data_IF_647246517883
#
_entry.id   IF_647246517883
#
_cell.length_a   1.000
_cell.length_b   1.000
_cell.length_c   1.000
_cell.angle_alpha   90.00
_cell.angle_beta   90.00
_cell.angle_gamma   90.00
#
_symmetry.space_group_name_H-M   'P 1'
#
loop_
_entity.id
_entity.type
_entity.pdbx_description
1 polymer ?
#
# COMPACT_ATOMS: atom_id res chain seq x y z
N UNK A 1 52.65 -1.88 18.31
CA UNK A 1 50.57 -1.80 17.94
C UNK A 1 50.46 -0.76 17.94
N UNK A 2 49.40 -0.21 16.28
CA UNK A 2 49.00 1.03 15.82
C UNK A 2 47.67 0.51 16.68
N UNK A 3 47.46 1.91 16.71
CA UNK A 3 45.65 2.00 17.42
C UNK A 3 44.13 2.52 16.16
N UNK A 4 43.66 1.79 16.05
CA UNK A 4 42.15 1.58 15.58
C UNK A 4 41.82 3.14 15.80
N UNK A 5 41.53 3.70 14.76
CA UNK A 5 41.01 4.79 14.36
C UNK A 5 39.52 4.26 13.80
N UNK A 6 38.31 5.14 14.64
CA UNK A 6 37.36 4.45 14.60
C UNK A 6 36.55 5.68 13.44
N UNK A 7 36.54 5.15 12.24
CA UNK A 7 35.57 5.62 11.32
C UNK A 7 34.35 6.66 11.91
N UNK A 8 33.84 7.80 12.34
CA UNK A 8 32.60 8.08 12.38
C UNK A 8 32.09 8.80 10.63
N UNK A 9 31.44 7.77 10.59
CA UNK A 9 30.33 8.38 9.24
C UNK A 9 29.77 9.54 9.94
N UNK A 10 29.72 10.47 9.88
CA UNK A 10 28.48 11.62 10.11
C UNK A 10 26.93 11.49 9.11
N UNK A 11 25.83 11.84 9.89
CA UNK A 11 25.25 11.70 9.10
C UNK A 11 24.92 12.45 8.16
N UNK A 12 25.98 13.49 7.48
CA UNK A 12 26.03 14.78 6.82
C UNK A 12 26.09 13.86 5.17
N UNK A 13 26.93 12.80 5.00
CA UNK A 13 27.53 11.90 4.03
C UNK A 13 26.33 11.02 3.23
N UNK A 14 25.21 10.57 4.59
CA UNK A 14 23.47 10.34 4.13
C UNK A 14 22.82 10.84 3.50
N UNK A 15 22.91 12.39 3.83
CA UNK A 15 21.81 12.84 3.23
C UNK A 15 22.57 13.63 1.59
N UNK A 16 23.53 13.31 1.12
CA UNK A 16 24.78 13.56 0.06
C UNK A 16 24.36 12.22 -1.30
N UNK A 17 23.78 11.15 -0.86
CA UNK A 17 23.26 10.02 -1.83
C UNK A 17 22.31 10.28 -2.29
N UNK A 18 20.72 11.38 -1.52
CA UNK A 18 19.68 11.52 -1.69
C UNK A 18 19.41 12.22 -2.97
N UNK A 19 20.51 13.24 -3.52
CA UNK A 19 20.37 13.80 -4.39
C UNK A 19 20.91 13.55 -5.75
N UNK A 20 21.54 12.10 -6.02
CA UNK A 20 21.49 11.90 -7.46
C UNK A 20 20.15 11.07 -7.45
N UNK A 21 19.00 10.91 -6.38
CA UNK A 21 18.02 10.02 -6.93
C UNK A 21 17.47 10.06 -8.24
N UNK A 22 16.86 9.49 -8.98
CA UNK A 22 16.31 9.74 -10.50
C UNK A 22 15.57 10.82 -10.45
N UNK A 23 15.23 12.00 -11.49
CA UNK A 23 14.10 12.45 -12.28
C UNK A 23 12.49 11.73 -11.24
N UNK A 24 12.03 12.30 -10.32
CA UNK A 24 10.66 11.63 -10.14
C UNK A 24 9.68 10.81 -11.60
N UNK A 25 9.97 9.64 -11.02
CA UNK A 25 9.68 8.77 -12.30
C UNK A 25 8.19 8.78 -12.54
N UNK A 26 6.95 9.33 -11.60
CA UNK A 26 5.42 9.26 -11.82
C UNK A 26 4.93 11.46 -11.44
N UNK A 27 3.61 11.04 -11.06
CA UNK A 27 2.77 12.40 -11.13
C UNK A 27 2.45 11.80 -9.60
N UNK A 28 2.70 11.22 -9.03
CA UNK A 28 2.79 10.72 -7.21
C UNK A 28 3.91 10.37 -7.20
N UNK A 29 4.80 10.48 -5.78
CA UNK A 29 5.64 10.65 -5.23
C UNK A 29 4.99 9.54 -3.68
N UNK A 30 5.30 8.63 -3.74
CA UNK A 30 4.56 7.63 -2.68
C UNK A 30 5.93 7.63 -1.44
N UNK A 31 5.17 7.90 -0.35
CA UNK A 31 5.83 8.05 1.15
C UNK A 31 5.12 7.44 1.92
N UNK A 32 6.15 6.60 2.84
CA UNK A 32 5.23 5.61 4.06
C UNK A 32 5.56 6.32 5.10
N UNK A 33 4.44 6.97 5.63
CA UNK A 33 4.57 7.79 7.39
C UNK A 33 4.33 6.90 8.09
N UNK A 34 4.52 7.10 9.06
CA UNK A 34 4.29 6.28 10.93
C UNK A 34 3.77 5.04 10.37
N UNK A 35 4.11 3.82 10.48
CA UNK A 35 3.56 2.95 9.86
C UNK A 35 4.09 1.09 10.69
N UNK A 36 3.05 0.63 11.33
CA UNK A 36 3.67 -0.11 12.22
C UNK A 36 3.04 -2.08 11.92
N UNK A 37 4.00 -2.79 11.90
CA UNK A 37 3.57 -4.27 11.48
C UNK A 37 4.74 -4.99 12.16
N UNK A 38 4.12 -5.91 12.81
CA UNK A 38 4.28 -7.28 14.06
C UNK A 38 3.17 -8.39 13.88
N UNK A 39 3.78 -9.62 13.50
CA UNK A 39 3.14 -10.48 12.89
C UNK A 39 1.82 -10.92 14.50
N UNK A 40 0.74 -11.38 14.39
CA UNK A 40 0.00 -11.47 15.41
C UNK A 40 -0.56 -10.29 16.32
N UNK A 41 0.17 -9.24 16.44
CA UNK A 41 0.01 -8.53 17.15
C UNK A 41 -0.89 -6.93 16.24
N UNK A 42 -0.20 -6.61 15.10
CA UNK A 42 -0.71 -5.47 14.56
C UNK A 42 -0.69 -5.10 13.44
N UNK A 43 -1.07 -4.81 12.19
CA UNK A 43 -0.32 -4.21 10.87
C UNK A 43 -1.10 -2.99 11.17
N UNK A 44 -0.54 -1.48 11.21
CA UNK A 44 -1.23 -0.57 9.67
C UNK A 44 -0.25 0.44 9.54
N UNK A 45 0.03 0.41 8.26
CA UNK A 45 0.89 1.12 7.43
C UNK A 45 0.10 1.95 6.36
N UNK A 46 0.33 3.67 6.64
CA UNK A 46 -0.16 4.83 5.43
C UNK A 46 1.21 4.95 4.96
N UNK A 47 0.55 5.26 3.88
CA UNK A 47 0.81 6.10 2.66
C UNK A 47 0.55 7.23 2.19
N UNK A 48 1.70 8.45 2.08
CA UNK A 48 0.77 9.56 1.74
C UNK A 48 1.12 9.63 0.17
N UNK A 49 0.58 10.15 -0.84
CA UNK A 49 0.87 9.90 -2.19
C UNK A 49 0.45 11.73 -2.22
N UNK A 50 1.73 11.97 -2.76
CA UNK A 50 2.55 13.42 -2.40
C UNK A 50 2.38 13.71 -4.05
N UNK A 51 1.41 14.42 -4.68
CA UNK A 51 0.94 15.21 -5.98
C UNK A 51 2.50 15.77 -6.71
N UNK A 52 2.90 15.42 -7.39
CA UNK A 52 4.20 16.46 -8.18
C UNK A 52 3.76 16.97 -9.29
N UNK A 53 3.33 18.66 -8.72
CA UNK A 53 3.27 19.28 -9.47
C UNK A 53 4.11 20.01 -11.10
N UNK A 54 5.43 19.19 -10.98
CA UNK A 54 6.17 19.64 -11.63
C UNK A 54 6.73 18.52 -12.72
N UNK A 55 5.87 17.38 -12.59
CA UNK A 55 5.90 16.20 -13.57
C UNK A 55 5.92 16.61 -15.20
N UNK A 56 6.37 16.83 -16.47
CA UNK A 56 6.49 17.30 -17.27
C UNK A 56 4.96 16.71 -18.01
N UNK A 57 3.63 16.88 -17.57
CA UNK A 57 2.34 16.66 -18.40
C UNK A 57 2.09 16.49 -19.83
N UNK A 58 3.40 17.38 -20.10
CA UNK A 58 2.64 18.26 -21.68
C UNK A 58 1.92 19.23 -21.55
N UNK A 59 1.27 19.80 -22.44
CA UNK A 59 0.77 20.94 -22.69
C UNK A 59 -0.91 21.05 -22.18
N UNK A 60 -1.31 19.99 -21.67
CA UNK A 60 -3.22 20.04 -20.90
C UNK A 60 -2.89 19.19 -19.73
N UNK A 61 -1.67 19.20 -18.64
CA UNK A 61 -1.64 18.78 -17.15
C UNK A 61 -3.09 18.52 -16.72
N UNK A 62 -3.50 17.25 -15.63
CA UNK A 62 -4.63 16.76 -15.34
C UNK A 62 -4.74 17.71 -14.27
N UNK A 63 -5.55 18.15 -13.40
CA UNK A 63 -5.59 18.86 -12.07
C UNK A 63 -5.17 17.98 -11.14
N UNK A 64 -4.20 17.72 -10.61
CA UNK A 64 -3.73 17.31 -8.89
C UNK A 64 -4.15 17.88 -8.06
N UNK A 65 -4.55 16.83 -7.11
CA UNK A 65 -5.56 17.39 -5.54
C UNK A 65 -4.05 18.34 -5.48
N UNK A 66 -4.81 19.20 -4.49
CA UNK A 66 -4.08 20.27 -3.52
C UNK A 66 -3.57 19.57 -2.34
N UNK A 67 -3.72 18.51 -2.15
CA UNK A 67 -2.93 17.98 -0.15
C UNK A 67 -2.85 16.48 -0.84
N UNK A 68 -1.91 15.81 0.02
CA UNK A 68 -1.45 14.32 -0.56
C UNK A 68 -2.57 13.47 -0.26
N UNK A 69 -2.71 12.38 -1.03
CA UNK A 69 -3.78 12.08 -0.89
C UNK A 69 -3.23 10.18 0.36
N UNK A 70 -3.73 9.90 1.51
CA UNK A 70 -3.66 9.41 2.39
C UNK A 70 -4.17 7.68 1.80
N UNK A 71 -3.47 6.92 1.65
CA UNK A 71 -3.89 5.44 1.78
C UNK A 71 -3.31 4.47 3.30
N UNK A 72 -4.15 3.73 3.37
CA UNK A 72 -3.90 3.02 4.98
C UNK A 72 -3.85 1.78 4.50
N UNK A 73 -3.51 0.95 4.98
CA UNK A 73 -3.17 -0.72 4.57
C UNK A 73 -3.11 -1.51 5.87
N UNK A 74 -4.08 -2.20 6.37
CA UNK A 74 -4.49 -2.57 7.34
C UNK A 74 -4.91 -1.79 8.47
N UNK A 75 -5.44 -2.59 9.62
CA UNK A 75 -5.96 -1.24 10.72
C UNK A 75 -5.63 -2.33 12.14
N UNK A 76 -4.69 -3.05 12.34
CA UNK A 76 -4.52 -3.53 13.58
C UNK A 76 -4.34 -2.51 14.88
N UNK A 77 -4.51 -2.55 15.94
CA UNK A 77 -4.45 -2.43 16.97
C UNK A 77 -2.96 -1.99 17.10
N UNK A 78 -2.33 -1.03 16.80
CA UNK A 78 -1.04 -0.31 16.93
C UNK A 78 -1.06 1.11 17.01
N UNK A 79 0.53 1.46 17.63
CA UNK A 79 0.38 2.85 17.70
C UNK A 79 0.54 3.78 16.07
N UNK A 80 0.25 3.25 15.04
CA UNK A 80 0.35 3.74 13.74
C UNK A 80 -1.40 4.45 14.10
N UNK A 81 -2.02 3.63 14.13
CA UNK A 81 -3.73 3.90 13.92
C UNK A 81 -3.93 5.56 14.15
N UNK A 82 -3.32 6.16 15.13
CA UNK A 82 -4.10 7.34 15.30
C UNK A 82 -3.15 8.38 13.96
N UNK A 83 -2.33 8.43 13.65
CA UNK A 83 -1.99 8.58 12.35
C UNK A 83 -2.66 8.34 11.05
N UNK A 84 -3.53 7.27 10.97
CA UNK A 84 -4.10 6.63 10.00
C UNK A 84 -5.16 7.93 10.31
N UNK A 85 -5.97 8.21 11.52
CA UNK A 85 -7.04 8.80 11.81
C UNK A 85 -7.47 10.80 11.34
N UNK A 86 -6.53 11.07 10.87
CA UNK A 86 -6.28 12.29 10.29
C UNK A 86 -6.58 12.65 8.76
N UNK A 87 -7.46 13.80 8.46
CA UNK A 87 -7.67 14.21 7.14
C UNK A 87 -8.51 13.06 6.24
N UNK A 88 -8.52 13.40 4.70
CA UNK A 88 -8.94 12.25 4.21
C UNK A 88 -7.91 10.70 4.18
N UNK A 89 -8.78 9.78 4.60
CA UNK A 89 -7.91 8.51 4.20
C UNK A 89 -8.81 7.40 3.30
N UNK A 90 -8.35 7.12 2.33
CA UNK A 90 -8.60 5.71 2.13
C UNK A 90 -8.34 4.31 2.82
N UNK A 91 -9.06 3.07 3.31
CA UNK A 91 -8.34 2.25 4.31
C UNK A 91 -8.67 0.94 3.93
N UNK A 92 -7.58 0.29 3.33
CA UNK A 92 -7.92 -0.94 2.45
C UNK A 92 -7.52 -2.09 3.85
N UNK A 93 -8.54 -2.95 4.03
CA UNK A 93 -8.27 -4.26 4.61
C UNK A 93 -8.13 -5.67 4.17
N UNK A 94 -7.21 -6.25 3.75
CA UNK A 94 -6.39 -7.06 3.21
C UNK A 94 -7.35 -8.64 3.94
N UNK A 95 -7.74 -8.75 4.53
CA UNK A 95 -8.50 -9.92 5.57
C UNK A 95 -9.12 -9.54 6.54
N UNK A 96 -9.62 -10.45 7.14
CA UNK A 96 -9.94 -10.51 8.46
C UNK A 96 -9.33 -11.21 9.48
N UNK A 97 -8.07 -11.53 9.94
CA UNK A 97 -7.37 -11.43 11.18
C UNK A 97 -7.47 -10.32 12.26
N UNK A 98 -7.73 -10.58 13.35
CA UNK A 98 -7.99 -9.36 14.24
C UNK A 98 -6.01 -8.59 13.99
N UNK A 99 -5.17 -8.61 13.93
CA UNK A 99 -4.49 -8.01 14.05
C UNK A 99 -4.06 -7.17 12.86
N UNK A 100 -5.35 -7.15 11.13
CA UNK A 100 -5.17 -6.74 10.59
C UNK A 100 -6.76 -6.24 10.54
N UNK A 101 -7.38 -6.07 11.08
CA UNK A 101 -9.15 -5.99 10.87
C UNK A 101 -9.76 -4.83 12.19
N UNK A 102 -9.19 -5.29 13.71
CA UNK A 102 -9.76 -5.14 14.78
C UNK A 102 -9.67 -3.21 14.92
N UNK A 103 -8.48 -3.01 14.90
CA UNK A 103 -8.39 -0.92 15.17
C UNK A 103 -9.40 -0.39 14.26
N UNK A 104 -10.05 -0.63 13.44
CA UNK A 104 -10.75 0.12 12.50
C UNK A 104 -11.76 1.00 13.09
N UNK A 105 -12.48 -0.36 14.55
CA UNK A 105 -13.53 0.40 14.87
C UNK A 105 -13.15 1.91 16.01
N UNK A 106 -11.88 1.37 16.91
CA UNK A 106 -10.85 2.33 17.59
C UNK A 106 -10.53 3.62 16.36
N UNK A 107 -10.33 3.54 14.96
CA UNK A 107 -10.22 4.36 14.19
C UNK A 107 -11.49 5.05 13.96
N UNK A 108 -12.63 4.45 13.49
CA UNK A 108 -13.56 5.02 13.16
C UNK A 108 -13.98 6.54 13.94
N UNK A 109 -14.19 6.11 15.43
CA UNK A 109 -14.08 6.66 16.53
C UNK A 109 -13.71 7.92 16.80
N UNK A 110 -11.96 7.77 16.44
CA UNK A 110 -10.72 8.60 16.54
C UNK A 110 -11.55 9.77 15.12
N UNK A 111 -12.00 9.52 13.68
CA UNK A 111 -11.95 10.14 12.97
C UNK A 111 -13.62 10.96 13.22
N UNK A 112 -14.37 9.85 13.39
CA UNK A 112 -15.65 10.84 14.13
C UNK A 112 -15.68 12.19 15.12
N UNK A 113 -14.28 12.09 16.07
CA UNK A 113 -14.13 13.23 17.11
C UNK A 113 -13.16 14.34 15.83
N UNK A 114 -12.84 14.22 14.96
CA UNK A 114 -11.90 15.24 14.21
C UNK A 114 -12.93 15.26 13.32
N UNK A 115 -13.53 14.65 12.63
CA UNK A 115 -14.17 15.37 11.32
C UNK A 115 -15.33 14.67 11.13
N UNK A 116 -16.71 15.73 12.13
CA UNK A 116 -17.63 14.65 12.61
C UNK A 116 -18.79 14.60 11.46
N UNK A 117 -18.68 14.92 10.50
CA UNK A 117 -18.91 15.10 8.84
C UNK A 117 -18.89 14.53 8.12
N UNK A 118 -17.77 13.35 8.07
CA UNK A 118 -16.94 12.60 6.84
C UNK A 118 -16.86 11.52 7.35
N UNK A 119 -17.53 10.66 7.16
CA UNK A 119 -17.51 9.09 7.13
C UNK A 119 -15.90 8.78 6.76
N UNK A 120 -15.64 7.45 7.68
CA UNK A 120 -14.39 7.13 6.85
C UNK A 120 -14.72 6.01 5.71
N UNK A 121 -13.93 5.88 5.33
CA UNK A 121 -14.13 4.55 4.10
C UNK A 121 -13.37 3.95 4.12
N UNK A 122 -14.00 2.22 4.39
CA UNK A 122 -13.31 0.96 4.36
C UNK A 122 -13.64 -0.05 3.69
N UNK A 123 -12.28 -0.51 2.63
CA UNK A 123 -12.38 -1.13 1.48
C UNK A 123 -11.67 -2.64 2.05
N UNK A 124 -13.20 -3.58 1.64
CA UNK A 124 -12.36 -5.38 2.89
C UNK A 124 -12.76 -6.04 1.72
N UNK A 125 -12.54 -7.78 1.78
CA UNK A 125 -13.04 -8.48 0.79
C UNK A 125 -14.33 -8.38 0.90
N UNK A 126 -15.39 -8.84 -0.13
CA UNK A 126 -16.85 -8.88 -0.22
C UNK A 126 -17.34 -9.79 1.09
N UNK A 127 -16.71 -10.74 1.11
CA UNK A 127 -17.36 -11.89 1.61
C UNK A 127 -17.05 -11.24 3.80
N UNK A 128 -16.29 -10.20 3.87
CA UNK A 128 -16.18 -9.82 5.33
C UNK A 128 -17.43 -9.44 5.57
N UNK A 129 -17.71 -7.90 4.66
CA UNK A 129 -18.71 -6.97 5.07
C UNK A 129 -19.88 -7.29 5.98
N UNK A 130 -20.48 -8.73 5.79
CA UNK A 130 -21.61 -9.11 6.54
C UNK A 130 -20.82 -9.15 8.11
N UNK A 131 -20.01 -10.17 8.17
CA UNK A 131 -19.30 -10.48 9.47
C UNK A 131 -18.91 -8.74 10.18
N UNK A 132 -18.05 -7.98 9.42
CA UNK A 132 -17.64 -6.96 9.82
C UNK A 132 -19.06 -5.76 10.27
N UNK A 133 -20.04 -5.81 9.42
CA UNK A 133 -21.32 -5.34 10.07
C UNK A 133 -21.84 -6.05 11.44
N UNK A 134 -22.00 -7.31 11.40
CA UNK A 134 -22.34 -7.85 13.06
C UNK A 134 -21.19 -7.43 13.97
N UNK A 135 -20.07 -7.32 13.37
CA UNK A 135 -19.14 -6.83 14.76
C UNK A 135 -19.54 -5.25 15.29
N UNK A 136 -19.33 -4.61 14.01
CA UNK A 136 -20.08 -2.94 14.42
C UNK A 136 -20.88 -3.02 14.78
N UNK A 137 -21.98 -3.44 14.96
CA UNK A 137 -23.02 -3.81 15.51
C UNK A 137 -22.99 -4.18 16.97
N UNK A 138 -22.55 -4.89 17.47
CA UNK A 138 -21.95 -4.93 18.43
C UNK A 138 -21.18 -4.40 19.39
N UNK A 139 -20.33 -3.57 18.76
CA UNK A 139 -19.24 -2.19 19.45
C UNK A 139 -20.68 -1.13 19.37
N UNK A 140 -21.41 -0.62 18.60
CA UNK A 140 -22.57 0.38 18.59
C UNK A 140 -22.90 -0.02 20.20
N UNK A 141 -23.62 -1.33 20.20
CA UNK A 141 -23.85 -1.97 21.14
C UNK A 141 -23.37 -1.39 22.62
N UNK A 142 -21.97 -1.53 22.77
CA UNK A 142 -20.99 -1.62 23.56
C UNK A 142 -20.85 -0.33 24.24
N UNK A 143 -21.42 1.58 22.98
CA UNK A 143 -21.30 2.70 23.06
C UNK A 143 -22.64 3.39 23.81
N UNK A 144 -23.69 2.31 23.42
CA UNK A 144 -24.98 2.72 23.71
C UNK A 144 -25.52 3.19 25.12
N UNK A 145 -24.81 4.08 25.84
CA UNK A 145 -25.34 4.35 26.82
C UNK A 145 -27.14 4.48 27.30
N UNK A 146 -28.25 4.22 26.42
CA UNK A 146 -29.31 3.89 26.93
C UNK A 146 -29.52 2.24 27.63
N UNK A 147 -28.52 1.39 27.62
CA UNK A 147 -28.46 0.12 27.80
C UNK A 147 -28.53 -0.03 29.75
N UNK A 148 -28.14 0.63 30.04
CA UNK A 148 -27.85 0.58 31.72
C UNK A 148 -28.94 0.71 32.58
N UNK A 149 -29.80 1.44 32.42
CA UNK A 149 -31.00 2.07 33.14
C UNK A 149 -32.55 2.16 32.12
N UNK A 150 -33.03 1.44 31.17
CA UNK A 150 -34.22 1.35 30.40
C UNK A 150 -35.43 0.41 31.22
N UNK A 151 -35.39 -0.40 31.97
CA UNK A 151 -36.97 -0.54 32.65
C UNK A 151 -38.16 1.11 32.40
N UNK A 152 -38.62 1.17 31.33
CA UNK A 152 -39.36 2.46 31.15
C UNK A 152 -38.43 4.02 31.00
N UNK A 153 -37.95 4.25 29.49
CA UNK A 153 -38.57 5.31 29.18
C UNK A 153 -38.58 5.52 27.65
N UNK A 154 -39.00 5.86 26.95
CA UNK A 154 -38.86 5.83 25.24
C UNK A 154 -38.40 7.47 25.22
N UNK A 155 -37.41 6.91 24.68
CA UNK A 155 -36.49 8.32 24.33
C UNK A 155 -36.96 8.52 22.77
N UNK A 156 -38.03 9.78 22.82
CA UNK A 156 -38.00 10.61 22.16
C UNK A 156 -37.21 11.55 20.79
N UNK A 157 -35.98 10.60 20.51
CA UNK A 157 -35.39 11.51 19.37
C UNK A 157 -34.40 10.04 19.26
N UNK A 158 -35.30 9.33 17.71
CA UNK A 158 -34.33 8.44 17.30
C UNK A 158 -33.08 8.60 16.37
N UNK A 159 -32.67 9.16 16.84
CA UNK A 159 -30.87 9.71 15.95
C UNK A 159 -30.03 8.78 16.14
N UNK A 160 -30.40 7.49 16.01
CA UNK A 160 -29.30 6.40 15.31
C UNK A 160 -28.11 6.58 15.83
N UNK A 161 -27.00 6.11 16.23
CA UNK A 161 -25.84 6.35 16.69
C UNK A 161 -25.27 6.11 15.07
N UNK A 162 -24.62 7.53 14.26
CA UNK A 162 -23.81 7.23 13.47
C UNK A 162 -22.24 7.15 13.28
N UNK A 163 -21.90 5.73 13.49
CA UNK A 163 -20.10 5.26 13.72
C UNK A 163 -19.39 6.47 13.00
N UNK A 164 -19.80 7.01 11.48
CA UNK A 164 -19.12 7.65 10.73
C UNK A 164 -18.27 6.48 10.31
N UNK A 165 -18.97 5.11 9.50
CA UNK A 165 -18.35 4.26 9.02
C UNK A 165 -18.83 3.78 7.46
N UNK A 166 -18.09 3.87 6.56
CA UNK A 166 -18.82 3.28 5.15
C UNK A 166 -17.63 2.34 5.10
N UNK A 167 -18.57 0.99 5.24
CA UNK A 167 -17.93 -0.59 4.57
C UNK A 167 -18.35 -0.51 3.17
N UNK A 168 -17.39 -0.90 2.57
CA UNK A 168 -17.08 -1.21 1.11
C UNK A 168 -16.61 -2.50 0.95
N UNK A 169 -17.61 -3.30 0.32
CA UNK A 169 -16.54 -4.98 -0.06
C UNK A 169 -16.32 -4.29 -1.23
N UNK A 170 -15.43 -5.36 -1.78
CA UNK A 170 -13.91 -5.64 -2.86
C UNK A 170 -14.01 -6.60 -3.37
N UNK A 171 -14.07 -7.00 -4.84
CA UNK A 171 -13.42 -8.24 -5.53
C UNK A 171 -12.16 -8.48 -5.97
N UNK A 172 -11.44 -9.32 -5.93
CA UNK A 172 -10.37 -9.29 -6.84
C UNK A 172 -10.29 -8.79 -8.46
N UNK A 173 -9.48 -8.38 -8.60
CA UNK A 173 -10.01 -8.09 -9.94
C UNK A 173 -10.62 -6.64 -10.57
N UNK A 174 -11.16 -6.07 -9.51
CA UNK A 174 -12.56 -5.49 -9.87
C UNK A 174 -11.76 -4.21 -9.49
N UNK A 175 -11.60 -3.41 -10.18
CA UNK A 175 -10.70 -1.74 -9.86
C UNK A 175 -11.76 -0.69 -9.30
N UNK A 176 -11.23 0.52 -8.60
CA UNK A 176 -12.23 1.14 -8.33
C UNK A 176 -11.45 2.17 -8.06
N UNK A 177 -11.90 3.57 -7.94
CA UNK A 177 -11.40 4.84 -7.82
C UNK A 177 -11.40 5.43 -6.68
N UNK A 178 -10.14 5.81 -6.23
CA UNK A 178 -9.58 6.42 -4.73
C UNK A 178 -9.34 7.78 -4.97
N UNK A 179 -9.75 8.33 -6.10
CA UNK A 179 -9.37 10.05 -6.50
C UNK A 179 -9.66 9.90 -7.58
N UNK A 180 -10.63 11.09 -8.57
CA UNK A 180 -10.82 11.37 -9.32
C UNK A 180 -10.29 12.98 -9.79
N UNK A 181 -9.77 13.10 -10.59
CA UNK A 181 -10.06 14.36 -11.10
C UNK A 181 -11.10 15.05 -11.59
N UNK A 182 -11.51 16.29 -11.62
CA UNK A 182 -12.80 16.98 -11.45
C UNK A 182 -13.00 17.15 -13.10
N UNK A 183 -11.81 17.36 -13.73
CA UNK A 183 -12.20 17.89 -15.02
C UNK A 183 -11.63 16.78 -16.17
N UNK A 184 -11.54 15.60 -16.02
CA UNK A 184 -10.83 14.66 -16.76
C UNK A 184 -11.54 13.20 -16.40
N UNK A 185 -12.09 12.56 -17.00
CA UNK A 185 -12.67 11.15 -16.43
C UNK A 185 -11.77 10.16 -16.33
N UNK A 186 -10.70 10.10 -17.23
CA UNK A 186 -9.41 9.38 -17.09
C UNK A 186 -8.77 9.40 -15.74
N UNK A 187 -8.27 10.62 -16.03
CA UNK A 187 -7.68 11.11 -14.77
C UNK A 187 -7.84 10.77 -13.39
N UNK A 188 -6.97 10.33 -12.34
CA UNK A 188 -7.27 9.21 -11.23
C UNK A 188 -6.24 8.40 -10.71
N UNK A 189 -6.27 8.50 -9.33
CA UNK A 189 -5.73 7.27 -8.90
C UNK A 189 -6.74 6.06 -8.78
N UNK A 190 -6.25 4.81 -9.01
CA UNK A 190 -7.14 4.08 -8.65
C UNK A 190 -6.74 2.90 -8.08
N UNK A 191 -7.41 1.93 -7.47
CA UNK A 191 -7.21 0.64 -6.67
C UNK A 191 -7.76 -0.62 -7.52
N UNK A 192 -6.74 -1.58 -7.55
CA UNK A 192 -7.22 -2.84 -8.19
C UNK A 192 -6.95 -3.73 -6.85
N UNK A 193 -7.60 -4.52 -6.17
CA UNK A 193 -7.37 -5.51 -5.64
C UNK A 193 -7.02 -6.45 -6.21
N UNK A 194 -6.02 -7.97 -5.58
CA UNK A 194 -5.62 -8.97 -6.25
C UNK A 194 -5.78 -10.06 -5.37
N UNK A 195 -6.30 -11.10 -5.86
CA UNK A 195 -6.35 -12.41 -4.94
C UNK A 195 -5.00 -13.11 -4.21
N UNK A 196 -4.60 -13.41 -3.26
CA UNK A 196 -3.52 -13.94 -2.75
C UNK A 196 -3.53 -15.09 -1.73
N UNK A 197 -2.52 -15.77 -1.45
CA UNK A 197 -2.45 -17.29 -1.16
C UNK A 197 -2.20 -17.33 0.64
N UNK A 198 -3.24 -16.69 1.19
CA UNK A 198 -3.62 -16.89 2.66
C UNK A 198 -4.74 -17.28 3.03
N UNK A 199 -5.04 -17.29 4.11
CA UNK A 199 -5.88 -18.28 5.20
C UNK A 199 -7.40 -17.74 4.68
N UNK A 200 -7.90 -18.30 4.42
CA UNK A 200 -9.32 -18.14 3.87
C UNK A 200 -11.01 -18.59 4.99
N UNK A 201 -11.37 -17.10 5.65
CA UNK A 201 -12.04 -17.21 6.42
C UNK A 201 -13.42 -17.64 6.11
N UNK A 202 -14.32 -18.88 6.84
CA UNK A 202 -15.44 -19.71 6.60
C UNK A 202 -16.32 -18.39 7.10
N UNK A 203 -16.98 -17.47 6.49
CA UNK A 203 -18.11 -16.96 6.11
C UNK A 203 -19.17 -17.43 6.20
N UNK A 204 -20.05 -17.73 7.09
CA UNK A 204 -21.97 -18.00 6.76
C UNK A 204 -21.93 -18.02 5.36
N UNK A 205 -21.50 -17.68 4.57
CA UNK A 205 -22.53 -17.00 2.99
C UNK A 205 -21.71 -17.36 2.11
N UNK A 206 -19.96 -17.75 2.82
CA UNK A 206 -19.17 -18.19 1.22
C UNK A 206 -17.46 -18.07 2.09
N UNK A 207 -16.44 -18.17 1.12
CA UNK A 207 -14.81 -18.35 0.97
C UNK A 207 -14.66 -16.96 1.26
N UNK A 208 -14.11 -16.01 2.55
CA UNK A 208 -13.55 -14.74 2.40
C UNK A 208 -11.91 -15.00 1.92
N UNK A 209 -12.18 -14.42 0.86
CA UNK A 209 -10.66 -13.99 0.16
C UNK A 209 -9.73 -12.87 1.01
N UNK A 210 -8.39 -13.34 0.51
CA UNK A 210 -7.31 -12.91 1.50
C UNK A 210 -6.87 -11.73 0.05
N UNK A 211 -6.58 -10.62 0.61
CA UNK A 211 -6.36 -9.84 -0.83
C UNK A 211 -4.86 -8.49 -0.29
N UNK A 212 -4.62 -8.81 -1.56
CA UNK A 212 -3.20 -7.84 -2.24
C UNK A 212 -4.34 -6.43 -2.71
N UNK A 213 -3.84 -5.21 -2.51
CA UNK A 213 -4.25 -4.03 -3.37
C UNK A 213 -2.92 -3.69 -4.27
N UNK A 214 -3.06 -3.27 -5.31
CA UNK A 214 -2.38 -2.33 -6.16
C UNK A 214 -2.67 -0.81 -6.86
N UNK A 215 -2.09 0.09 -6.19
CA UNK A 215 -2.49 1.77 -6.23
C UNK A 215 -1.81 2.13 -7.89
N UNK A 216 -2.26 2.78 -8.37
CA UNK A 216 -2.20 3.18 -9.76
C UNK A 216 -2.85 4.72 -9.76
N UNK A 217 -1.42 5.22 -10.42
CA UNK A 217 -2.20 6.93 -11.04
C UNK A 217 -2.48 6.25 -12.69
N UNK A 218 -3.73 6.86 -13.31
CA UNK A 218 -4.11 7.10 -14.56
C UNK A 218 -4.23 8.32 -15.10
N UNK A 219 -3.47 8.59 -16.17
CA UNK A 219 -3.93 9.96 -17.39
C UNK A 219 -3.93 10.16 -18.47
N UNK A 220 -4.68 10.34 -19.04
CA UNK A 220 -4.03 10.67 -20.76
C UNK A 220 -3.25 11.70 -21.11
N UNK A 221 -2.40 10.96 -21.87
CA UNK A 221 -0.92 11.53 -22.61
C UNK A 221 -1.66 11.72 -24.28
N UNK A 222 -1.35 13.66 -24.58
CA UNK A 222 -0.97 13.14 -26.42
C UNK A 222 0.26 13.05 -26.67
N UNK A 223 -0.56 12.25 -27.55
CA UNK A 223 1.19 11.43 -28.34
C UNK A 223 0.59 11.74 -30.02
N UNK A 224 1.79 12.04 -30.53
CA UNK A 224 1.83 12.91 -32.14
C UNK A 224 1.48 11.73 -32.77
N UNK A 225 0.43 11.65 -33.44
CA UNK A 225 -0.25 10.32 -34.67
C UNK A 225 1.13 9.98 -35.66
N UNK A 226 1.02 8.84 -35.02
CA UNK A 226 2.03 8.01 -36.46
C UNK A 226 2.04 8.75 -37.37
N UNK A 227 1.32 8.78 -38.41
CA UNK A 227 1.44 9.78 -40.22
C UNK A 227 2.21 11.25 -39.80
N UNK A 228 2.70 11.91 -38.30
CA UNK A 228 2.83 12.72 -38.16
C UNK A 228 4.53 12.76 -37.55
N UNK A 229 4.85 11.54 -37.04
CA UNK A 229 6.32 11.03 -36.42
C UNK A 229 7.45 11.02 -37.21
N UNK A 230 8.50 12.04 -36.65
CA UNK A 230 9.64 12.52 -37.73
C UNK A 230 9.29 13.81 -38.84
N UNK A 231 7.94 14.25 -38.80
CA UNK A 231 8.32 15.66 -39.11
C UNK A 231 8.88 16.76 -38.12
N UNK A 232 9.77 17.80 -39.15
CA UNK A 232 10.26 18.90 -38.17
C UNK A 232 9.12 19.39 -37.63
N UNK A 233 9.55 20.57 -36.60
CA UNK A 233 9.14 21.31 -35.71
C UNK A 233 8.14 22.27 -36.15
N UNK A 234 9.13 22.58 -37.28
CA UNK A 234 8.31 23.76 -38.17
C UNK A 234 6.99 23.49 -39.07
N UNK A 235 6.77 21.81 -39.29
CA UNK A 235 5.74 21.30 -40.20
C UNK A 235 4.64 20.91 -39.12
N UNK A 236 5.16 20.61 -37.85
CA UNK A 236 3.96 20.59 -36.64
C UNK A 236 3.42 21.53 -36.45
N UNK A 237 4.19 22.73 -36.79
CA UNK A 237 3.71 23.98 -36.10
C UNK A 237 2.47 24.43 -37.68
N UNK A 238 3.09 24.06 -38.80
CA UNK A 238 1.73 24.77 -39.99
C UNK A 238 0.72 23.57 -39.72
N UNK A 239 0.83 22.68 -39.52
CA UNK A 239 -0.59 21.39 -39.09
C UNK A 239 -1.15 21.99 -38.15
N UNK A 240 -0.80 22.33 -37.15
CA UNK A 240 -1.25 22.83 -35.61
C UNK A 240 -2.19 24.64 -36.33
N UNK A 241 -1.50 25.26 -37.10
CA UNK A 241 -2.14 26.86 -37.60
C UNK A 241 -3.26 26.55 -38.43
N UNK A 242 -3.24 25.08 -39.34
CA UNK A 242 -4.23 24.61 -40.36
C UNK A 242 -5.21 24.24 -39.28
N UNK A 243 -5.30 23.99 -38.16
CA UNK A 243 -6.29 22.73 -36.92
C UNK A 243 -6.26 21.78 -37.35
N UNK A 244 -5.16 20.91 -37.52
CA UNK A 244 -5.42 19.45 -38.26
C UNK A 244 -5.39 18.77 -36.75
N UNK A 245 -5.97 17.92 -36.47
CA UNK A 245 -5.74 17.17 -34.88
C UNK A 245 -4.47 16.28 -35.63
N UNK A 246 -3.43 16.91 -34.67
CA UNK A 246 -2.01 15.89 -34.81
C UNK A 246 -1.84 15.05 -33.83
N UNK A 247 -2.53 14.77 -33.21
CA UNK A 247 -2.67 13.97 -32.00
C UNK A 247 -3.45 12.93 -31.74
N UNK A 248 -2.80 12.07 -31.23
CA UNK A 248 -4.26 11.07 -30.42
C UNK A 248 -3.61 11.04 -28.84
N UNK A 249 -4.75 10.70 -28.33
CA UNK A 249 -4.87 10.35 -26.82
C UNK A 249 -4.11 8.57 -26.79
N UNK A 250 -3.56 8.53 -25.46
CA UNK A 250 -2.67 7.27 -24.73
C UNK A 250 -3.41 7.70 -23.16
N UNK A 251 -3.76 6.31 -23.23
CA UNK A 251 -4.17 6.33 -21.46
C UNK A 251 -2.73 5.62 -21.19
N UNK A 252 -1.97 6.75 -19.70
CA UNK A 252 -0.84 5.79 -19.50
C UNK A 252 -1.46 5.74 -17.97
N UNK A 253 -0.89 3.96 -17.34
CA UNK A 253 -1.06 3.86 -15.90
C UNK A 253 0.79 3.63 -15.33
N UNK A 254 0.73 4.82 -14.49
CA UNK A 254 2.20 4.13 -13.29
C UNK A 254 1.86 3.69 -12.45
N UNK A 255 2.44 2.74 -11.75
CA UNK A 255 2.06 1.81 -10.79
C UNK A 255 2.99 2.24 -10.04
N UNK A 256 2.12 3.21 -8.41
CA UNK A 256 2.91 3.66 -7.41
C UNK A 256 3.40 2.58 -6.13
N UNK A 257 2.45 2.16 -5.68
CA UNK A 257 1.94 1.58 -5.35
C UNK A 257 1.57 0.23 -4.52
N UNK A 258 2.21 -1.02 -4.16
CA UNK A 258 1.57 -2.48 -3.72
C UNK A 258 1.75 -2.94 -2.42
N UNK A 259 0.72 -3.22 -2.16
CA UNK A 259 0.50 -4.08 -0.62
C UNK A 259 0.03 -5.46 -0.83
N UNK A 260 0.71 -6.46 -0.47
CA UNK A 260 0.88 -7.53 -0.28
C UNK A 260 -0.66 -8.37 -0.10
N UNK A 261 -0.76 -7.63 1.58
CA UNK A 261 -1.21 -8.31 2.19
C UNK A 261 -0.24 -9.63 3.15
N UNK A 262 -0.98 -10.56 3.90
CA UNK A 262 -0.64 -11.39 4.34
C UNK A 262 -0.73 -12.87 3.20
N UNK A 263 0.81 -12.97 2.99
CA UNK A 263 0.43 -14.39 1.83
C UNK A 263 1.87 -15.70 1.89
N UNK A 264 1.19 -16.62 1.31
CA UNK A 264 2.42 -17.35 1.04
C UNK A 264 3.46 -17.09 -0.11
N UNK A 265 4.86 -17.54 -0.29
CA UNK A 265 5.36 -17.52 -1.64
C UNK A 265 4.46 -17.63 -2.97
N UNK A 266 3.69 -18.62 -2.66
CA UNK A 266 2.57 -18.99 -4.44
C UNK A 266 1.74 -18.19 -3.98
N UNK A 267 1.23 -16.95 -3.19
CA UNK A 267 0.62 -16.24 -3.82
C UNK A 267 0.66 -15.13 -4.68
N UNK A 268 2.31 -15.45 -4.70
CA UNK A 268 2.21 -13.92 -4.84
C UNK A 268 3.59 -14.28 -5.98
N UNK A 269 3.37 -15.49 -6.47
CA UNK A 269 5.05 -16.12 -7.31
C UNK A 269 4.02 -16.45 -8.97
N UNK A 270 4.69 -15.61 -9.79
CA UNK A 270 3.85 -15.86 -11.03
C UNK A 270 4.44 -17.27 -11.49
N UNK A 271 3.49 -18.05 -12.32
CA UNK A 271 3.26 -19.15 -12.74
C UNK A 271 4.24 -18.77 -14.05
N UNK A 272 4.83 -19.81 -14.52
CA UNK A 272 5.50 -20.09 -16.00
C UNK A 272 4.69 -21.29 -17.28
N UNK A 273 4.12 -20.81 -17.97
CA UNK A 273 4.61 -19.40 -18.63
C UNK A 273 3.43 -18.60 -17.96
N UNK A 274 4.04 -17.13 -17.95
CA UNK A 274 2.69 -16.30 -17.60
C UNK A 274 1.71 -15.69 -18.65
N UNK A 275 0.71 -16.19 -18.38
CA UNK A 275 -0.47 -15.47 -19.45
C UNK A 275 -0.85 -14.42 -19.35
N UNK A 276 -0.40 -13.28 -20.49
CA UNK A 276 -0.40 -12.48 -20.11
C UNK A 276 0.20 -11.08 -18.88
N UNK A 277 0.26 -9.94 -18.97
CA UNK A 277 0.21 -9.20 -17.96
C UNK A 277 -0.77 -9.20 -17.03
N UNK A 278 -0.51 -9.90 -16.24
CA UNK A 278 -2.06 -10.66 -14.70
C UNK A 278 -1.68 -9.18 -14.21
N UNK A 279 -3.09 -8.86 -13.14
CA UNK A 279 -2.75 -7.14 -11.98
C UNK A 279 -1.46 -7.40 -11.21
N UNK A 280 -0.95 -8.99 -10.87
CA UNK A 280 0.14 -8.99 -9.88
C UNK A 280 1.40 -8.74 -10.87
N UNK A 281 1.67 -8.80 -11.66
CA UNK A 281 2.50 -8.70 -12.67
C UNK A 281 2.95 -7.55 -13.07
N UNK A 282 1.39 -6.50 -13.04
CA UNK A 282 1.62 -5.41 -12.75
C UNK A 282 2.13 -4.47 -11.90
N UNK A 283 1.60 -5.18 -10.52
CA UNK A 283 1.40 -4.32 -9.39
C UNK A 283 2.91 -4.90 -8.94
N UNK A 284 3.73 -5.58 -9.24
CA UNK A 284 5.62 -5.64 -8.69
C UNK A 284 6.20 -4.61 -9.46
N UNK A 285 5.72 -3.66 -10.51
CA UNK A 285 6.43 -2.82 -11.48
C UNK A 285 6.10 -1.28 -10.46
N UNK A 286 5.49 -1.10 -9.25
CA UNK A 286 5.35 -0.24 -8.61
C UNK A 286 6.61 0.31 -7.87
N UNK A 287 6.75 1.81 -7.79
CA UNK A 287 7.74 2.09 -6.93
C UNK A 287 8.29 1.91 -5.63
N UNK A 288 6.93 1.31 -4.70
CA UNK A 288 6.92 0.77 -3.16
C UNK A 288 6.56 -0.62 -3.65
N UNK A 289 6.71 -2.07 -3.30
CA UNK A 289 6.34 -2.82 -2.81
C UNK A 289 6.41 -3.14 -1.39
N UNK A 290 4.83 -2.94 -0.72
CA UNK A 290 5.09 -3.50 0.60
C UNK A 290 4.79 -4.88 0.53
N UNK A 291 5.46 -5.60 1.01
CA UNK A 291 5.60 -7.40 0.56
C UNK A 291 5.17 -7.39 2.10
N UNK A 292 4.76 -9.09 2.44
CA UNK A 292 4.72 -9.50 3.60
C UNK A 292 6.34 -10.27 3.58
N UNK A 293 6.77 -10.27 5.26
CA UNK A 293 7.81 -11.33 5.21
C UNK A 293 8.02 -12.06 6.66
N UNK A 294 7.57 -12.96 7.21
CA UNK A 294 7.21 -13.39 8.86
C UNK A 294 8.37 -13.60 9.00
N UNK A 295 9.24 -14.48 8.39
CA UNK A 295 10.14 -15.32 8.81
C UNK A 295 11.19 -15.55 7.80
N UNK A 296 12.55 -14.93 8.82
CA UNK A 296 14.57 -14.40 8.72
C UNK A 296 14.57 -15.43 8.80
N UNK A 297 14.49 -16.99 9.29
CA UNK A 297 15.41 -17.79 9.39
C UNK A 297 16.32 -18.40 8.15
N UNK A 298 16.66 -17.52 7.55
CA UNK A 298 17.52 -18.24 6.18
C UNK A 298 18.07 -19.62 6.09
N UNK A 299 18.10 -20.34 5.25
CA UNK A 299 18.66 -21.55 5.25
C UNK A 299 18.07 -22.81 6.43
N UNK A 300 16.95 -22.42 7.12
CA UNK A 300 16.34 -23.15 8.29
C UNK A 300 14.92 -23.62 7.57
N UNK A 301 14.95 -24.70 7.26
CA UNK A 301 14.22 -25.91 6.46
C UNK A 301 12.93 -26.06 7.30
N UNK A 302 12.71 -26.13 8.84
CA UNK A 302 11.99 -25.88 9.40
C UNK A 302 10.88 -24.61 9.68
N UNK A 303 11.67 -23.76 9.51
CA UNK A 303 10.41 -22.05 9.38
C UNK A 303 10.54 -21.81 8.46
N UNK A 304 11.08 -22.52 7.01
CA UNK A 304 10.44 -22.24 5.87
C UNK A 304 9.13 -23.35 5.74
N UNK A 305 9.15 -24.52 6.27
CA UNK A 305 7.98 -25.18 6.38
C UNK A 305 6.66 -25.12 7.09
N UNK A 306 6.72 -24.03 8.26
CA UNK A 306 6.24 -23.40 8.74
C UNK A 306 5.67 -22.36 7.79
N UNK A 307 6.33 -21.61 7.81
CA UNK A 307 5.91 -20.47 6.72
C UNK A 307 4.50 -20.84 5.93
N UNK A 308 4.84 -22.19 5.39
CA UNK A 308 4.20 -22.53 3.95
C UNK A 308 2.69 -22.93 4.78
N UNK A 309 2.75 -23.79 5.82
CA UNK A 309 1.63 -24.57 6.62
C UNK A 309 1.01 -23.19 7.11
N UNK A 310 1.67 -22.34 7.35
CA UNK A 310 0.94 -21.12 8.11
C UNK A 310 0.76 -19.69 6.74
N UNK A 311 1.02 -20.10 5.73
CA UNK A 311 0.45 -19.52 4.35
C UNK A 311 1.44 -17.96 4.50
N UNK A 312 2.09 -17.81 4.82
CA UNK A 312 3.35 -16.85 5.33
C UNK A 312 4.46 -16.96 4.21
N UNK A 313 5.37 -15.94 4.24
CA UNK A 313 6.98 -15.49 3.56
C UNK A 313 8.05 -16.18 4.25
N UNK A 314 8.74 -16.92 4.02
CA UNK A 314 10.07 -17.12 4.15
C UNK A 314 11.11 -16.29 3.68
N UNK A 315 12.19 -15.38 4.24
CA UNK A 315 13.37 -15.14 3.45
C UNK A 315 13.62 -15.64 2.35
N UNK A 316 13.63 -16.79 2.40
CA UNK A 316 14.40 -18.27 1.45
C UNK A 316 13.58 -18.24 0.07
N UNK A 317 12.05 -17.57 0.11
CA UNK A 317 11.47 -17.90 -0.81
C UNK A 317 11.39 -16.58 -1.77
N UNK A 318 12.10 -15.19 -1.39
CA UNK A 318 12.24 -13.87 -1.91
C UNK A 318 13.08 -14.25 -3.11
N UNK A 319 14.07 -14.61 -3.43
CA UNK A 319 14.78 -14.99 -5.12
C UNK A 319 14.00 -16.06 -6.19
N UNK A 320 12.52 -16.81 -5.50
CA UNK A 320 11.37 -16.90 -6.76
C UNK A 320 10.96 -16.18 -6.63
N UNK A 321 10.17 -15.51 -5.69
CA UNK A 321 8.83 -14.05 -5.83
C UNK A 321 9.50 -13.18 -6.88
N UNK A 322 10.15 -12.83 -6.44
CA UNK A 322 11.29 -11.22 -7.02
C UNK A 322 11.96 -11.82 -8.55
N UNK A 323 12.37 -13.27 -8.52
CA UNK A 323 12.43 -13.00 -9.79
C UNK A 323 11.68 -13.41 -11.15
N UNK A 324 10.26 -14.32 -10.92
CA UNK A 324 9.44 -14.09 -11.28
C UNK A 324 8.47 -13.10 -11.78
N UNK A 325 8.80 -11.90 -11.33
CA UNK A 325 8.66 -10.53 -11.47
C UNK A 325 9.74 -9.78 -12.18
N UNK A 326 10.88 -10.03 -12.29
CA UNK A 326 11.92 -9.46 -13.42
C UNK A 326 12.35 -8.96 -12.38
N UNK A 327 12.82 -8.82 -11.14
CA UNK A 327 13.57 -7.76 -10.17
C UNK A 327 15.47 -7.55 -10.56
N UNK A 328 15.57 -9.20 -11.19
CA UNK A 328 16.78 -9.64 -11.41
C UNK A 328 17.25 -9.01 -12.39
N UNK A 329 16.48 -8.27 -13.46
CA UNK A 329 16.72 -7.87 -14.79
C UNK A 329 16.91 -5.84 -14.41
N UNK A 330 17.54 -5.22 -15.69
CA UNK A 330 16.91 -4.20 -15.43
C UNK A 330 15.75 -3.27 -15.72
N UNK A 331 14.97 -3.88 -15.93
CA UNK A 331 13.54 -3.27 -16.38
C UNK A 331 12.91 -2.86 -14.88
N UNK A 332 13.47 -3.34 -13.60
CA UNK A 332 13.02 -2.96 -12.19
C UNK A 332 13.74 -2.56 -11.71
N UNK A 333 15.30 -1.66 -12.07
CA UNK A 333 16.21 -1.18 -11.44
C UNK A 333 15.91 -0.42 -10.12
N UNK A 334 14.85 0.48 -10.16
CA UNK A 334 14.70 1.98 -9.11
C UNK A 334 13.24 1.46 -8.14
N UNK A 335 13.06 0.35 -8.61
CA UNK A 335 11.43 -0.27 -7.86
C UNK A 335 12.04 -0.18 -6.18
N UNK A 336 11.89 -0.29 -5.46
CA UNK A 336 11.83 -0.28 -3.55
C UNK A 336 10.92 -1.38 -3.06
N UNK A 337 11.95 -2.11 -2.14
CA UNK A 337 10.55 -3.55 -1.72
C UNK A 337 10.94 -2.58 -0.12
N UNK A 338 9.70 -2.99 0.88
CA UNK A 338 9.57 -2.97 2.29
C UNK A 338 9.03 -3.78 2.57
N UNK A 339 9.67 -4.50 3.18
CA UNK A 339 9.27 -5.90 4.15
C UNK A 339 7.97 -5.17 5.44
N UNK A 340 6.95 -6.02 5.72
CA UNK A 340 5.78 -6.04 6.93
C UNK A 340 5.98 -7.38 7.40
N UNK A 341 4.89 -7.68 8.43
CA UNK A 341 4.27 -8.39 9.42
C UNK A 341 6.02 -9.21 9.97
N UNK A 342 7.01 -9.01 10.06
CA UNK A 342 7.86 -9.46 10.80
C UNK A 342 7.83 -10.60 12.23
N UNK A 343 7.73 -12.11 12.56
CA UNK A 343 7.33 -12.27 13.56
C UNK A 343 8.32 -11.55 15.42
N UNK A 344 7.25 -11.52 15.66
CA UNK A 344 8.07 -10.74 17.19
C UNK A 344 9.41 -11.28 17.58
N UNK A 345 9.43 -13.17 17.31
CA UNK A 345 10.39 -13.94 17.76
C UNK A 345 12.17 -13.21 17.12
N UNK A 346 11.99 -12.14 16.11
CA UNK A 346 13.20 -11.62 15.53
C UNK A 346 13.80 -10.02 16.27
N UNK A 347 13.12 -10.07 17.77
CA UNK A 347 13.21 -8.96 18.40
C UNK A 347 12.82 -7.80 17.78
N UNK A 348 13.70 -6.63 18.51
CA UNK A 348 13.66 -5.34 17.67
C UNK A 348 13.93 -4.95 16.01
N UNK A 349 13.14 -3.80 15.85
CA UNK A 349 12.91 -3.52 14.47
C UNK A 349 14.86 -3.21 14.14
N UNK A 350 15.85 -3.53 14.68
CA UNK A 350 17.16 -3.04 14.26
C UNK A 350 17.48 -4.79 14.04
N UNK A 351 17.40 -5.17 14.55
CA UNK A 351 17.88 -6.51 14.85
C UNK A 351 16.83 -7.53 13.78
N UNK A 352 16.13 -7.11 13.41
CA UNK A 352 15.17 -8.08 12.42
C UNK A 352 15.64 -7.15 10.93
N UNK A 353 16.03 -6.32 10.79
CA UNK A 353 16.58 -5.41 9.68
C UNK A 353 17.93 -6.25 9.44
N UNK A 354 18.71 -6.02 10.44
CA UNK A 354 20.00 -7.28 10.75
C UNK A 354 20.11 -8.37 9.86
N UNK A 355 19.34 -8.94 10.71
CA UNK A 355 19.08 -10.67 10.02
C UNK A 355 18.12 -10.96 8.15
N UNK A 356 17.75 -9.86 7.99
CA UNK A 356 17.01 -9.84 7.05
C UNK A 356 18.01 -9.25 5.92
N UNK A 357 19.14 -8.24 6.00
CA UNK A 357 20.15 -7.71 5.28
C UNK A 357 21.15 -9.41 5.00
N UNK A 358 21.21 -9.67 6.24
CA UNK A 358 22.43 -10.80 5.97
C UNK A 358 21.74 -11.89 5.00
N UNK A 359 20.59 -12.52 4.88
CA UNK A 359 20.24 -13.21 4.27
C UNK A 359 19.33 -12.90 2.20
N UNK A 360 19.82 -11.32 2.32
CA UNK A 360 18.63 -10.66 1.49
C UNK A 360 19.16 -11.07 0.22
N UNK A 361 18.86 -11.67 -1.11
CA UNK A 361 19.44 -11.97 -2.39
C UNK A 361 19.97 -10.51 -2.72
N UNK A 362 21.21 -10.69 -3.58
CA UNK A 362 22.04 -9.53 -4.17
C UNK A 362 21.13 -8.51 -5.16
N UNK A 363 20.62 -9.35 -5.49
CA UNK A 363 19.70 -7.96 -6.94
C UNK A 363 18.66 -6.99 -6.06
N UNK A 364 18.62 -7.44 -4.59
CA UNK A 364 17.72 -6.49 -3.66
C UNK A 364 18.22 -5.78 -2.41
N UNK A 365 19.47 -5.75 -2.69
CA UNK A 365 20.54 -4.93 -1.69
C UNK A 365 20.46 -3.66 -2.58
N UNK A 366 20.36 -2.88 -1.36
CA UNK A 366 19.87 -1.27 -1.35
C UNK A 366 18.81 -0.44 -1.78
N UNK A 367 17.74 -1.81 -2.11
CA UNK A 367 15.99 -1.62 -2.61
C UNK A 367 15.13 -1.96 -1.39
N UNK A 368 16.02 -2.83 -0.49
CA UNK A 368 15.27 -3.05 0.47
C UNK A 368 14.91 -2.67 1.62
N UNK A 369 13.75 -2.88 2.72
CA UNK A 369 13.44 -2.17 3.89
C UNK A 369 12.51 -2.39 4.22
N UNK A 370 12.98 -2.58 5.75
CA UNK A 370 11.77 -3.05 6.92
C UNK A 370 11.10 -2.09 7.55
N UNK A 371 9.29 -2.38 7.58
CA UNK A 371 8.88 -1.17 8.45
C UNK A 371 8.99 -1.39 10.00
N UNK A 372 9.61 0.14 10.32
CA UNK A 372 10.72 0.22 11.60
C UNK A 372 9.21 0.00 12.65
N UNK A 373 8.86 -0.97 13.43
CA UNK A 373 8.27 -0.58 14.68
C UNK A 373 8.63 0.20 15.67
N UNK A 374 9.86 0.86 15.72
CA UNK A 374 10.04 1.86 16.61
C UNK A 374 10.46 3.40 16.65
N UNK A 375 9.50 3.62 15.38
CA UNK A 375 9.64 5.10 14.57
C UNK A 375 8.91 6.11 15.15
N UNK A 376 8.36 5.79 16.52
CA UNK A 376 7.71 7.16 17.56
C UNK A 376 8.82 7.63 18.30
N UNK A 377 9.95 6.93 18.82
CA UNK A 377 11.20 7.17 19.34
C UNK A 377 11.88 8.47 18.44
N UNK A 378 12.24 9.74 19.58
CA UNK A 378 12.87 11.05 19.21
C UNK A 378 13.47 10.77 17.76
N UNK A 379 14.03 9.22 17.45
CA UNK A 379 15.23 9.46 16.40
C UNK A 379 14.68 8.59 14.97
N UNK A 380 13.65 7.98 15.16
CA UNK A 380 13.32 7.01 14.00
C UNK A 380 12.47 7.09 12.60
N UNK A 381 12.78 6.40 11.65
CA UNK A 381 12.80 6.75 10.39
C UNK A 381 11.05 5.41 10.44
N UNK A 382 10.39 5.92 9.27
CA UNK A 382 9.17 4.76 9.76
C UNK A 382 9.87 3.47 9.01
N UNK A 383 10.73 3.14 8.10
CA UNK A 383 11.31 2.23 7.40
C UNK A 383 12.67 2.20 7.56
N UNK A 384 13.49 1.22 7.96
CA UNK A 384 14.87 0.85 8.35
C UNK A 384 15.10 0.00 7.04
N UNK A 385 15.63 1.13 5.86
CA UNK A 385 16.83 0.38 4.64
C UNK A 385 17.68 -0.24 5.16
N UNK A 386 18.03 -1.72 4.10
CA UNK A 386 19.06 -2.43 4.72
C UNK A 386 20.34 -2.52 3.57
#
# INVERSE_FOLDING_TARGET
MPKLHRLSTTVAQQRSMASLVGQSVGHFSPEIMKSSSTAGQGTCITVLLTPNHSYPFGPSPPTLPKKPLKITFDMGVTPSLSTSATGSSINLISHGHVDHLMGMFGHARSRRMINPNVDGMYYLPEGLVEVVNDIRSCVKRLDDKNNLNSSSSQNKSGQEFEDGMSIVGVEPDVEFCVWKCKNDNVGGVYCTPFEVDHVHGHAHTGTCRSLGYFIKSRFKKKVLKKEYEGLEGKEIGKLKKDKVEIYDEEIVEIPIVTYTGDTSASGITLPKPCPEPSVLSKAFGSEIVLCELTYLEGGEEKSKLLADERKHMHVDSLPSVFRSHGWDTSTRSNQKVVFFHVSAKHGTSQMAANKLKANLPDFLKGRAGLVNNEWWQKKGDAVLWV
#
